data_IF_029461893087
#
_entry.id   IF_029461893087
#
_cell.length_a   1.000
_cell.length_b   1.000
_cell.length_c   1.000
_cell.angle_alpha   90.00
_cell.angle_beta   90.00
_cell.angle_gamma   90.00
#
_symmetry.space_group_name_H-M   'P 1'
#
loop_
_entity.id
_entity.type
_entity.pdbx_description
1 polymer ?
#
# COMPACT_ATOMS: atom_id res chain seq x y z
N UNK A 1 -28.76 16.92 13.73
CA UNK A 1 -27.43 17.02 14.52
C UNK A 1 -27.06 18.19 13.73
N UNK A 2 -26.22 18.91 13.87
CA UNK A 2 -25.28 19.62 12.94
C UNK A 2 -23.60 19.17 12.82
N UNK A 3 -23.33 18.44 11.61
CA UNK A 3 -22.20 18.03 11.29
C UNK A 3 -21.07 19.10 12.01
N UNK A 4 -20.28 18.36 12.57
CA UNK A 4 -18.79 19.09 12.91
C UNK A 4 -18.27 19.58 11.86
N UNK A 5 -17.60 21.15 11.53
CA UNK A 5 -16.79 21.48 11.01
C UNK A 5 -15.40 20.89 10.80
N UNK A 6 -15.48 20.32 9.63
CA UNK A 6 -14.71 19.46 9.27
C UNK A 6 -12.84 20.28 9.70
N UNK A 7 -11.90 19.58 10.49
CA UNK A 7 -10.54 20.23 10.47
C UNK A 7 -9.42 19.79 10.01
N UNK A 8 -8.41 20.20 10.11
CA UNK A 8 -7.00 19.53 9.37
C UNK A 8 -6.40 18.69 10.66
N UNK A 9 -6.28 17.48 10.35
CA UNK A 9 -5.57 16.77 11.19
C UNK A 9 -3.67 15.95 10.10
N UNK A 10 -2.68 15.89 11.19
CA UNK A 10 -1.74 15.97 10.78
C UNK A 10 -1.60 15.00 10.19
N UNK A 11 -0.60 14.01 9.01
CA UNK A 11 -0.44 12.60 8.96
C UNK A 11 0.22 12.24 9.53
N UNK A 12 1.31 12.85 10.12
CA UNK A 12 2.56 12.42 10.63
C UNK A 12 2.91 11.16 11.61
N UNK A 13 1.58 10.66 12.18
CA UNK A 13 1.23 9.40 13.14
C UNK A 13 1.06 8.79 12.04
N UNK A 14 0.74 8.28 10.63
CA UNK A 14 0.21 7.67 9.82
C UNK A 14 1.51 7.01 9.00
N UNK A 15 1.62 5.19 8.76
CA UNK A 15 2.28 4.83 8.09
C UNK A 15 1.23 3.93 7.15
N UNK A 16 1.00 4.13 6.14
CA UNK A 16 0.53 3.30 5.31
C UNK A 16 0.95 2.01 4.71
N UNK A 17 0.58 1.04 4.51
CA UNK A 17 1.11 -0.32 4.12
C UNK A 17 0.19 -1.34 3.15
N UNK A 18 0.73 -1.83 1.80
CA UNK A 18 -0.03 -2.66 1.08
C UNK A 18 0.66 -2.85 0.13
N UNK A 19 0.21 -3.56 -1.11
CA UNK A 19 0.87 -4.81 -1.67
C UNK A 19 0.61 -4.01 -2.96
N UNK A 20 1.58 -3.95 -4.28
CA UNK A 20 1.32 -3.71 -4.96
C UNK A 20 2.25 -5.22 -6.58
N UNK A 21 1.38 -5.28 -7.62
CA UNK A 21 2.08 -6.03 -8.53
C UNK A 21 2.61 -4.78 -9.35
N UNK A 22 3.82 -5.14 -10.04
CA UNK A 22 4.59 -4.62 -10.72
C UNK A 22 4.96 -5.44 -12.39
N UNK A 23 4.99 -4.96 -13.48
CA UNK A 23 4.27 -5.61 -14.86
C UNK A 23 5.73 -5.72 -15.28
N UNK A 24 6.45 -6.96 -15.94
CA UNK A 24 7.57 -7.00 -16.68
C UNK A 24 7.32 -6.00 -18.31
N UNK A 25 6.45 -6.00 -18.76
CA UNK A 25 5.67 -5.54 -19.86
C UNK A 25 4.28 -4.66 -19.56
N UNK A 26 3.99 -3.74 -20.20
CA UNK A 26 2.96 -2.96 -20.26
C UNK A 26 2.18 -3.64 -21.70
N UNK A 27 1.22 -4.84 -21.27
CA UNK A 27 0.18 -5.09 -22.60
C UNK A 27 0.43 -6.53 -22.48
N UNK A 28 -1.18 -7.54 -23.05
CA UNK A 28 -1.04 -9.37 -23.57
C UNK A 28 -0.02 -9.44 -24.16
N UNK A 29 1.06 -9.94 -23.77
CA UNK A 29 2.07 -11.20 -24.86
C UNK A 29 1.29 -12.12 -25.25
N UNK A 30 1.23 -11.91 -26.47
CA UNK A 30 0.97 -13.03 -27.41
C UNK A 30 1.64 -13.98 -27.65
N UNK A 31 1.21 -15.21 -27.17
CA UNK A 31 2.54 -16.43 -27.52
C UNK A 31 1.76 -17.09 -28.46
N UNK A 32 2.66 -17.08 -29.58
CA UNK A 32 2.71 -18.00 -30.94
C UNK A 32 2.95 -19.78 -30.10
N UNK A 33 1.77 -20.52 -29.58
CA UNK A 33 1.99 -21.92 -29.44
C UNK A 33 2.32 -22.79 -30.92
N UNK A 34 2.95 -23.82 -31.07
CA UNK A 34 2.99 -24.75 -32.10
C UNK A 34 1.85 -25.85 -32.31
N UNK A 35 1.19 -25.85 -32.83
CA UNK A 35 0.47 -26.88 -32.88
C UNK A 35 0.12 -28.15 -31.99
N UNK A 36 1.91 -29.00 -31.80
CA UNK A 36 2.06 -29.79 -30.56
C UNK A 36 2.63 -29.51 -29.39
N UNK A 37 2.32 -28.19 -28.89
CA UNK A 37 2.79 -27.63 -27.23
C UNK A 37 1.62 -27.75 -26.64
N UNK A 38 2.01 -28.47 -25.44
CA UNK A 38 0.56 -27.90 -24.34
C UNK A 38 0.39 -26.68 -23.71
N UNK A 39 -0.55 -26.75 -23.46
CA UNK A 39 -1.22 -25.34 -22.63
C UNK A 39 -0.51 -25.43 -21.47
N UNK A 40 0.41 -24.35 -21.40
CA UNK A 40 1.29 -24.21 -19.68
C UNK A 40 0.06 -24.39 -18.54
N UNK A 41 0.77 -25.43 -17.54
CA UNK A 41 -0.32 -25.16 -17.02
C UNK A 41 0.16 -24.67 -15.63
N UNK A 42 -0.89 -23.98 -14.99
CA UNK A 42 -0.63 -22.80 -14.20
C UNK A 42 -1.35 -23.52 -12.97
N UNK A 43 -0.53 -23.33 -11.44
CA UNK A 43 -1.10 -23.90 -10.63
C UNK A 43 -1.06 -22.68 -9.55
N UNK A 44 -2.47 -22.77 -8.96
CA UNK A 44 -2.48 -21.57 -8.09
C UNK A 44 -2.36 -21.99 -6.96
N UNK A 45 -1.41 -21.89 -6.10
CA UNK A 45 -1.29 -21.66 -4.53
C UNK A 45 -2.68 -21.69 -3.59
N UNK A 46 -2.82 -21.76 -2.34
CA UNK A 46 -3.67 -22.01 -1.78
C UNK A 46 -3.61 -20.67 -1.34
N UNK A 47 -4.78 -20.09 -1.11
CA UNK A 47 -5.15 -18.51 -0.92
C UNK A 47 -4.85 -18.59 0.60
N UNK A 48 -5.18 -19.69 1.28
CA UNK A 48 -4.75 -20.05 3.13
C UNK A 48 -3.49 -19.49 3.33
N UNK A 49 -2.45 -19.38 2.12
CA UNK A 49 -0.96 -18.97 3.28
C UNK A 49 -0.82 -17.47 3.16
N UNK A 50 -1.26 -16.69 2.41
CA UNK A 50 -1.24 -15.55 2.01
C UNK A 50 -1.35 -14.87 3.41
N UNK A 51 -2.03 -15.00 4.33
CA UNK A 51 -2.28 -14.60 5.51
C UNK A 51 -1.39 -14.70 6.11
N UNK A 52 -0.84 -16.03 6.30
CA UNK A 52 0.17 -16.49 7.59
C UNK A 52 1.40 -15.44 6.61
N UNK A 53 1.49 -15.39 5.56
CA UNK A 53 2.78 -14.68 4.82
C UNK A 53 2.69 -12.91 4.96
N UNK A 54 1.46 -12.60 4.81
CA UNK A 54 1.39 -11.44 5.57
C UNK A 54 1.78 -10.96 6.90
N UNK A 55 1.08 -11.57 7.83
CA UNK A 55 1.67 -11.48 9.68
C UNK A 55 2.98 -11.94 9.93
N UNK A 56 3.90 -12.59 9.02
CA UNK A 56 4.96 -12.91 9.07
C UNK A 56 6.21 -11.80 8.54
N UNK A 57 5.87 -11.10 7.56
CA UNK A 57 6.09 -10.04 6.81
C UNK A 57 5.82 -9.15 7.66
N UNK A 58 4.53 -8.29 8.42
CA UNK A 58 4.07 -7.49 9.26
C UNK A 58 5.94 -7.71 10.55
N UNK A 59 5.99 -8.84 11.37
CA UNK A 59 6.37 -9.12 12.54
C UNK A 59 7.91 -9.16 12.23
N UNK A 60 8.39 -9.35 11.00
CA UNK A 60 10.02 -9.66 10.79
C UNK A 60 10.39 -8.33 10.03
N UNK A 61 9.82 -7.69 9.24
CA UNK A 61 10.14 -6.75 8.46
C UNK A 61 9.16 -5.47 8.96
N UNK A 62 7.99 -4.77 8.71
CA UNK A 62 7.67 -3.98 8.33
C UNK A 62 7.60 -3.16 10.09
N UNK A 63 7.41 -4.10 11.12
CA UNK A 63 7.45 -3.38 12.45
C UNK A 63 8.69 -3.12 12.70
N UNK A 64 9.61 -3.86 12.43
CA UNK A 64 11.27 -3.35 12.51
C UNK A 64 11.55 -2.20 11.93
N UNK A 65 10.86 -2.29 10.98
CA UNK A 65 11.53 -0.70 9.83
C UNK A 65 10.88 0.58 10.95
N UNK A 66 9.73 0.27 10.35
CA UNK A 66 8.99 1.47 11.37
C UNK A 66 10.08 2.28 12.43
N UNK A 67 10.36 1.15 13.20
CA UNK A 67 11.07 1.04 14.49
C UNK A 67 12.24 2.05 14.90
N UNK A 68 12.65 1.52 13.40
CA UNK A 68 14.25 2.03 12.88
C UNK A 68 14.11 3.22 12.13
N UNK A 69 12.75 3.68 11.52
CA UNK A 69 13.37 4.74 10.26
C UNK A 69 12.09 5.95 10.90
N UNK A 70 11.23 5.37 12.70
CA UNK A 70 10.17 6.47 12.68
C UNK A 70 11.14 7.80 13.13
N UNK A 71 10.44 8.60 12.42
CA UNK A 71 10.99 10.16 12.72
C UNK A 71 10.63 10.41 13.99
N UNK A 72 9.49 10.09 15.06
CA UNK A 72 8.57 10.53 16.41
C UNK A 72 8.91 9.87 17.51
N UNK A 73 9.05 10.99 18.28
CA UNK A 73 8.99 9.84 19.88
C UNK A 73 8.17 8.49 19.67
N UNK A 74 8.92 7.78 20.20
CA UNK A 74 8.55 6.16 20.21
C UNK A 74 7.04 6.11 21.28
N UNK A 75 7.18 7.45 22.07
CA UNK A 75 5.63 7.39 23.15
C UNK A 75 4.42 7.92 22.26
N UNK A 76 4.54 8.22 21.10
CA UNK A 76 3.04 8.80 20.38
C UNK A 76 2.64 7.49 19.83
N UNK A 77 1.81 7.22 19.74
CA UNK A 77 0.64 6.00 19.31
C UNK A 77 1.02 6.36 17.39
N UNK A 78 1.45 5.22 17.07
CA UNK A 78 1.55 4.76 15.31
C UNK A 78 0.34 4.30 14.96
N UNK A 79 -0.19 4.85 14.13
CA UNK A 79 -1.72 3.94 12.93
C UNK A 79 -0.90 3.55 11.64
N UNK A 80 -1.12 2.12 11.19
CA UNK A 80 -0.18 1.59 10.31
C UNK A 80 -1.87 1.01 9.81
N UNK A 81 -2.60 2.21 8.66
CA UNK A 81 -3.47 1.63 7.71
C UNK A 81 -3.09 0.65 6.57
N UNK A 82 -4.01 -0.35 6.78
CA UNK A 82 -3.65 -0.93 5.10
C UNK A 82 -5.08 -1.08 5.13
N UNK A 83 -5.14 -1.94 3.18
CA UNK A 83 -6.77 -2.02 2.76
C UNK A 83 -7.14 -3.61 3.49
N UNK A 84 -8.88 -3.30 3.08
CA UNK A 84 -9.66 -4.37 3.62
C UNK A 84 -9.36 -6.05 2.98
N UNK A 85 -8.08 -6.40 2.62
CA UNK A 85 -8.23 -7.68 1.65
C UNK A 85 -8.20 -9.02 3.05
N UNK A 86 -8.61 -9.90 2.41
CA UNK A 86 -9.53 -10.73 3.40
C UNK A 86 -7.83 -11.46 4.70
N UNK A 87 -7.12 -11.80 3.39
CA UNK A 87 -4.95 -12.02 4.22
C UNK A 87 -4.80 -10.99 5.39
N UNK A 88 -5.48 -9.85 5.32
CA UNK A 88 -5.73 -8.60 6.09
C UNK A 88 -5.65 -8.82 7.42
N UNK A 89 -6.70 -9.85 7.83
CA UNK A 89 -7.76 -10.44 9.05
C UNK A 89 -6.29 -11.14 9.80
N UNK A 90 -5.30 -11.49 8.89
CA UNK A 90 -4.60 -11.83 9.79
C UNK A 90 -3.61 -10.66 11.10
N UNK A 91 -3.95 -9.73 10.81
CA UNK A 91 -2.92 -8.62 12.01
C UNK A 91 -3.82 -8.52 13.47
N UNK A 92 -5.28 -9.20 13.05
CA UNK A 92 -6.10 -9.85 14.68
C UNK A 92 -5.45 -10.04 15.33
N UNK A 93 -4.97 -11.03 14.68
CA UNK A 93 -4.05 -12.57 15.65
C UNK A 93 -3.12 -11.91 16.77
N UNK A 94 -3.35 -12.11 17.83
CA UNK A 94 -2.44 -11.70 19.57
C UNK A 94 -1.14 -11.62 19.24
N UNK A 95 -0.61 -12.68 18.51
CA UNK A 95 1.03 -12.83 18.38
C UNK A 95 1.38 -11.37 17.55
N UNK A 96 0.46 -10.75 16.62
CA UNK A 96 1.30 -9.78 15.76
C UNK A 96 0.77 -8.44 16.55
N UNK A 97 -0.47 -8.38 17.19
CA UNK A 97 -1.02 -7.16 18.10
C UNK A 97 0.33 -7.14 19.17
N UNK A 98 0.86 -7.93 19.69
CA UNK A 98 1.96 -7.96 20.72
C UNK A 98 2.86 -7.35 20.27
N UNK A 99 3.62 -8.35 19.29
CA UNK A 99 4.52 -7.54 18.18
C UNK A 99 4.38 -6.77 17.81
N UNK A 100 3.69 -6.03 17.72
CA UNK A 100 3.62 -4.47 17.44
C UNK A 100 3.32 -3.08 18.59
N UNK A 101 3.34 -3.84 19.50
CA UNK A 101 3.20 -3.17 21.05
C UNK A 101 4.82 -3.38 21.69
N UNK A 102 5.61 -3.83 21.68
CA UNK A 102 6.81 -4.31 21.92
C UNK A 102 8.15 -3.26 22.14
N UNK A 103 8.82 -3.27 23.05
CA UNK A 103 9.82 -2.32 23.61
C UNK A 103 9.13 -1.08 24.09
N UNK A 104 7.40 -1.11 23.99
CA UNK A 104 6.62 0.05 24.34
C UNK A 104 6.86 0.89 23.46
N UNK A 105 6.92 0.47 22.32
CA UNK A 105 6.02 1.58 20.76
C UNK A 105 4.36 0.89 21.08
N UNK A 106 3.53 1.48 20.42
CA UNK A 106 2.25 1.11 20.09
C UNK A 106 1.71 1.60 18.68
N UNK A 107 2.35 0.40 18.05
CA UNK A 107 1.54 0.09 16.36
C UNK A 107 0.42 -0.32 15.99
N UNK A 108 -0.72 0.78 16.00
CA UNK A 108 -1.86 -0.15 15.86
C UNK A 108 -2.06 -0.38 14.43
N UNK A 109 -2.73 -1.05 13.61
CA UNK A 109 -3.21 -1.73 12.45
C UNK A 109 -4.45 -1.58 12.45
N UNK A 110 -5.02 -0.25 11.30
CA UNK A 110 -6.18 0.16 11.47
C UNK A 110 -6.48 0.06 9.83
N UNK A 111 -7.94 -0.14 9.77
CA UNK A 111 -8.15 -0.82 8.83
C UNK A 111 -8.80 0.28 7.36
N UNK A 112 -8.86 0.59 6.34
CA UNK A 112 -9.22 1.78 5.61
C UNK A 112 -10.61 1.88 5.87
N UNK A 113 -11.40 3.14 5.78
CA UNK A 113 -12.92 3.06 5.25
C UNK A 113 -12.89 1.55 3.98
N UNK A 114 -14.37 1.32 4.51
CA UNK A 114 -15.40 0.16 3.37
C UNK A 114 -15.13 0.81 2.30
N UNK A 115 -15.22 -0.05 1.46
CA UNK A 115 -15.47 0.26 -0.08
C UNK A 115 -15.11 2.38 -0.49
N UNK A 116 -13.80 2.59 0.17
CA UNK A 116 -12.73 3.76 -0.26
C UNK A 116 -12.02 3.24 -0.55
N UNK A 117 -11.49 3.04 -1.95
CA UNK A 117 -10.20 2.95 -2.56
C UNK A 117 -9.73 4.04 -2.70
N UNK A 118 -9.74 4.85 -2.83
CA UNK A 118 -9.57 6.50 -2.30
C UNK A 118 -8.44 6.70 -1.06
N UNK A 119 -9.16 6.24 -0.45
CA UNK A 119 -8.41 6.48 1.05
C UNK A 119 -6.94 6.12 1.04
N UNK A 120 -6.54 5.10 0.16
CA UNK A 120 -5.37 4.49 0.54
C UNK A 120 -3.66 5.53 -0.69
N UNK A 121 -3.46 6.08 -0.21
CA UNK A 121 -2.24 7.17 -0.59
C UNK A 121 -1.46 6.16 -1.63
N UNK A 122 -0.85 5.19 -1.11
CA UNK A 122 -0.12 3.97 -2.11
C UNK A 122 -0.67 3.45 -3.37
N UNK A 123 -1.96 3.41 -3.41
CA UNK A 123 -2.62 2.86 -4.42
C UNK A 123 -2.83 4.25 -5.19
N UNK A 124 -3.80 5.33 -4.61
CA UNK A 124 -3.93 6.50 -5.00
C UNK A 124 -3.48 7.06 -5.89
N UNK A 125 -1.75 7.04 -5.64
CA UNK A 125 -0.64 8.06 -5.96
C UNK A 125 0.87 7.66 -5.95
N UNK A 126 1.08 6.82 -4.58
CA UNK A 126 2.70 6.66 -4.78
C UNK A 126 3.03 5.75 -5.75
N UNK A 127 2.00 4.38 -5.60
CA UNK A 127 2.52 3.12 -7.30
C UNK A 127 2.51 3.45 -8.30
N UNK A 128 1.43 5.25 -8.34
CA UNK A 128 1.54 5.04 -9.82
C UNK A 128 2.67 6.32 -10.35
N UNK A 129 3.63 6.67 -9.36
CA UNK A 129 4.62 7.91 -9.06
C UNK A 129 5.86 6.35 -9.47
N UNK A 130 5.62 5.44 -9.01
CA UNK A 130 6.85 4.43 -8.81
C UNK A 130 6.93 3.67 -10.55
N UNK A 131 6.00 3.48 -10.68
CA UNK A 131 5.61 2.46 -11.91
C UNK A 131 5.68 3.54 -13.21
N UNK A 132 5.30 4.38 -12.93
CA UNK A 132 5.44 5.81 -13.97
C UNK A 132 7.00 5.85 -14.58
N UNK A 133 8.00 5.54 -13.68
CA UNK A 133 9.52 5.40 -13.73
C UNK A 133 9.75 3.99 -14.25
N UNK A 134 9.19 3.19 -13.30
CA UNK A 134 9.58 1.54 -13.94
C UNK A 134 9.71 1.29 -15.29
N UNK A 135 8.11 1.65 -15.73
CA UNK A 135 7.76 1.39 -17.34
C UNK A 135 8.64 2.29 -18.10
N UNK A 136 9.83 3.29 -17.72
CA UNK A 136 10.47 4.01 -18.92
C UNK A 136 11.86 3.01 -19.02
N UNK A 137 12.20 2.25 -18.19
CA UNK A 137 13.24 1.04 -18.50
C UNK A 137 12.59 -0.54 -18.68
N UNK A 138 12.44 -1.12 -19.84
CA UNK A 138 12.29 -2.32 -20.06
C UNK A 138 12.83 -3.26 -19.76
N UNK A 139 12.45 -4.19 -19.08
CA UNK A 139 13.28 -5.43 -18.13
C UNK A 139 12.31 -6.56 -18.64
N UNK A 140 13.36 -7.55 -18.77
CA UNK A 140 13.36 -9.08 -19.56
C UNK A 140 13.15 -10.09 -18.53
N UNK A 141 13.55 -9.41 -17.23
CA UNK A 141 14.08 -10.65 -15.91
C UNK A 141 13.75 -10.13 -15.12
N UNK A 142 13.12 -11.15 -14.23
CA UNK A 142 12.64 -10.64 -12.72
C UNK A 142 13.50 -9.82 -11.64
N UNK A 143 15.07 -9.68 -11.85
CA UNK A 143 15.89 -9.31 -10.98
C UNK A 143 16.18 -8.11 -11.62
N UNK A 144 16.14 -7.50 -13.48
CA UNK A 144 16.01 -6.33 -13.24
C UNK A 144 15.26 -5.78 -13.39
N UNK A 145 13.62 -6.42 -12.82
CA UNK A 145 12.16 -5.73 -12.81
C UNK A 145 12.52 -5.04 -10.95
N UNK A 146 12.68 -6.22 -10.36
CA UNK A 146 13.35 -5.62 -8.87
C UNK A 146 14.14 -4.72 -8.65
N UNK A 147 15.44 -4.69 -9.26
CA UNK A 147 16.20 -3.61 -9.30
C UNK A 147 15.76 -2.42 -10.26
N UNK A 148 14.83 -2.06 -10.93
CA UNK A 148 13.81 -1.14 -11.63
C UNK A 148 13.31 -0.74 -10.58
N UNK A 149 12.25 -1.61 -9.46
CA UNK A 149 11.34 -1.13 -9.00
C UNK A 149 12.05 -0.28 -7.58
N UNK A 150 13.42 -0.74 -7.14
CA UNK A 150 13.69 -0.81 -6.11
C UNK A 150 14.26 0.87 -6.36
N UNK A 151 15.08 0.74 -7.34
CA UNK A 151 15.80 2.32 -7.68
C UNK A 151 14.44 3.02 -8.34
N UNK A 152 13.46 3.05 -8.75
CA UNK A 152 12.34 3.92 -8.83
C UNK A 152 12.04 4.65 -7.43
N UNK A 153 11.79 3.62 -6.42
CA UNK A 153 11.73 4.01 -5.27
C UNK A 153 12.37 4.82 -5.14
N UNK A 154 13.52 4.60 -4.79
CA UNK A 154 14.68 5.44 -4.35
C UNK A 154 14.82 6.96 -4.99
N UNK A 155 14.53 6.69 -6.08
CA UNK A 155 14.87 7.90 -6.90
C UNK A 155 13.04 9.07 -6.71
N UNK A 156 12.77 8.38 -5.91
CA UNK A 156 11.63 9.26 -5.56
C UNK A 156 11.45 10.76 -4.82
N UNK A 157 11.54 11.52 -5.31
CA UNK A 157 11.85 13.21 -4.49
C UNK A 157 10.53 13.07 -3.91
N UNK A 158 10.47 13.69 -2.69
CA UNK A 158 10.13 14.27 -1.17
C UNK A 158 8.96 14.98 -1.98
N UNK A 159 9.27 15.95 -2.68
CA UNK A 159 8.30 17.04 -3.28
C UNK A 159 7.29 16.01 -4.26
N UNK A 160 7.63 15.03 -4.79
CA UNK A 160 6.17 13.81 -5.34
C UNK A 160 5.89 13.41 -3.94
N UNK A 161 5.97 12.57 -3.31
CA UNK A 161 5.82 12.37 -1.85
C UNK A 161 4.71 13.18 -1.35
N UNK A 162 5.11 14.25 -1.11
CA UNK A 162 4.10 15.80 -0.88
C UNK A 162 2.81 15.93 -1.62
N UNK A 163 2.82 16.06 -2.58
CA UNK A 163 2.22 15.98 -3.92
C UNK A 163 0.64 14.85 -3.34
N UNK A 164 1.25 13.60 -3.21
CA UNK A 164 0.88 12.31 -2.71
C UNK A 164 0.22 12.29 -1.90
N UNK A 165 0.45 12.89 -0.58
CA UNK A 165 -0.43 13.21 0.41
C UNK A 165 -1.57 14.25 0.46
N UNK A 166 -0.84 15.82 -0.55
CA UNK A 166 -1.90 16.67 -0.78
C UNK A 166 -3.27 16.37 -1.83
N UNK A 167 -2.64 15.49 -2.43
CA UNK A 167 -3.78 14.50 -3.41
C UNK A 167 -4.59 13.69 -2.68
N UNK A 168 -4.45 13.12 -1.24
CA UNK A 168 -5.25 12.39 -0.51
C UNK A 168 -6.21 13.40 0.64
N UNK A 169 -5.33 14.40 0.90
CA UNK A 169 -6.31 15.62 1.59
C UNK A 169 -7.10 15.94 0.78
N UNK A 170 -7.49 16.45 -0.45
CA UNK A 170 -7.71 16.84 -1.31
C UNK A 170 -9.26 16.28 -1.52
N UNK A 171 -8.86 14.56 -1.60
CA UNK A 171 -9.51 13.26 -1.88
C UNK A 171 -10.97 13.53 -0.85
N UNK A 172 -10.23 13.22 0.68
CA UNK A 172 -10.70 13.26 1.80
C UNK A 172 -11.67 14.51 1.70
N UNK A 173 -11.24 16.31 1.67
CA UNK A 173 -12.45 16.98 1.30
C UNK A 173 -13.50 17.25 0.40
N UNK A 174 -13.26 16.08 -0.38
CA UNK A 174 -14.36 15.59 -1.73
C UNK A 174 -15.59 15.19 -1.16
N UNK A 175 -14.66 13.72 -0.64
CA UNK A 175 -15.75 12.78 0.75
C UNK A 175 -16.30 13.47 1.47
N UNK A 176 -15.87 14.22 2.49
CA UNK A 176 -16.57 15.00 2.97
C UNK A 176 -17.80 16.40 2.39
N UNK A 177 -17.65 16.75 1.73
CA UNK A 177 -18.63 17.66 1.11
C UNK A 177 -19.61 16.73 0.02
N UNK A 178 -19.65 15.34 -0.38
CA UNK A 178 -20.47 14.34 -0.69
C UNK A 178 -20.63 13.68 0.41
N UNK A 179 -20.52 14.08 1.80
CA UNK A 179 -21.22 13.08 2.82
C UNK A 179 -21.15 11.71 2.92
N UNK A 180 -19.89 11.44 2.53
CA UNK A 180 -18.87 10.16 2.92
C UNK A 180 -19.05 9.28 1.43
N UNK A 181 -19.67 9.37 0.36
CA UNK A 181 -19.95 9.14 -1.32
C UNK A 181 -18.53 9.32 -1.97
N UNK A 182 -18.81 8.64 -2.87
CA UNK A 182 -16.91 8.38 -3.76
C UNK A 182 -17.45 9.06 -5.32
N UNK A 183 -18.08 9.53 -5.56
CA UNK A 183 -18.88 9.44 -6.88
C UNK A 183 -18.61 10.80 -7.16
N UNK A 184 -17.18 11.54 -7.07
CA UNK A 184 -16.71 13.16 -7.36
C UNK A 184 -15.16 12.23 -8.70
N UNK A 185 -15.35 13.21 -9.23
CA UNK A 185 -13.85 13.43 -9.76
C UNK A 185 -12.67 13.27 -9.26
N UNK A 186 -11.57 13.17 -9.62
CA UNK A 186 -10.62 13.22 -8.46
C UNK A 186 -9.73 14.62 -8.78
N UNK A 187 -10.04 15.07 -7.65
CA UNK A 187 -9.29 16.72 -7.58
C UNK A 187 -7.99 17.40 -8.13
N UNK A 188 -8.35 17.90 -9.11
CA UNK A 188 -6.93 18.12 -9.89
C UNK A 188 -5.82 19.11 -9.04
#
# INVERSE_FOLDING_TARGET
>A
MGLRKPRFVDMYDVVHIDEKWFNMYKGSTHYYMSPTENLPHHTCANKKYIGKEYAKMLVEKVFPAIRAKWPGSKRRRIRAQHDNASPHGAVTKASVQQRSKEEGWDIRMEFQPAKSPDMNVLDLSVFNAIQSVQYRQPTHEVDALIGVVMASFELLPSRTLDKCFLTLQKVMECIIKHAGDNDFRLPR
#
